data_IF_627563162267
#
_entry.id   IF_627563162267
#
_cell.length_a   1.000
_cell.length_b   1.000
_cell.length_c   1.000
_cell.angle_alpha   90.00
_cell.angle_beta   90.00
_cell.angle_gamma   90.00
#
_symmetry.space_group_name_H-M   'P 1'
#
loop_
_entity.id
_entity.type
_entity.pdbx_description
1 polymer ?
#
# COMPACT_ATOMS: atom_id res chain seq x y z
N UNK A 1 -19.59 -10.21 100.20
CA UNK A 1 -19.04 -9.38 98.98
C UNK A 1 -18.61 -10.54 98.18
N UNK A 2 -18.61 -9.75 96.99
CA UNK A 2 -18.79 -10.67 95.39
C UNK A 2 -17.66 -11.55 95.37
N UNK A 3 -18.08 -13.05 95.22
CA UNK A 3 -17.32 -14.21 94.12
C UNK A 3 -17.92 -14.08 93.06
N UNK A 4 -16.57 -13.54 92.12
CA UNK A 4 -16.49 -13.42 90.74
C UNK A 4 -16.64 -15.31 89.95
N UNK A 5 -17.15 -15.21 89.51
CA UNK A 5 -17.79 -16.49 88.58
C UNK A 5 -17.10 -16.58 87.12
N UNK A 6 -16.17 -16.83 86.90
CA UNK A 6 -15.37 -17.02 86.03
C UNK A 6 -15.69 -18.23 84.87
N UNK A 7 -17.34 -17.92 84.19
CA UNK A 7 -17.33 -18.54 83.21
C UNK A 7 -16.96 -18.81 82.22
N UNK A 8 -16.31 -20.60 82.22
CA UNK A 8 -15.43 -20.40 80.91
C UNK A 8 -16.37 -21.33 80.14
N UNK A 9 -16.80 -20.63 78.63
CA UNK A 9 -17.68 -20.46 77.92
C UNK A 9 -16.34 -21.66 76.88
N UNK A 10 -17.60 -23.21 76.89
CA UNK A 10 -16.86 -24.14 76.35
C UNK A 10 -17.40 -23.80 75.04
N UNK A 11 -16.62 -24.61 73.83
CA UNK A 11 -17.05 -23.76 72.57
C UNK A 11 -17.27 -25.42 72.37
N UNK A 12 -18.95 -25.19 72.12
CA UNK A 12 -19.59 -26.86 71.16
C UNK A 12 -18.61 -27.96 70.42
N UNK A 13 -18.97 -28.86 70.44
CA UNK A 13 -18.23 -29.72 69.26
C UNK A 13 -18.65 -29.22 67.72
N UNK A 14 -19.67 -29.19 67.65
CA UNK A 14 -20.12 -28.46 66.81
C UNK A 14 -19.68 -26.71 66.21
N UNK A 15 -19.05 -26.02 67.30
CA UNK A 15 -18.74 -24.33 66.96
C UNK A 15 -17.22 -24.97 66.57
N UNK A 16 -16.61 -25.61 67.42
CA UNK A 16 -14.86 -25.98 66.41
C UNK A 16 -14.77 -26.73 65.26
N UNK A 17 -16.06 -27.57 65.21
CA UNK A 17 -16.06 -27.85 63.39
C UNK A 17 -16.27 -26.83 62.47
N UNK A 18 -17.36 -25.67 62.80
CA UNK A 18 -17.58 -25.10 61.92
C UNK A 18 -16.42 -23.86 61.32
N UNK A 19 -15.49 -23.35 62.55
CA UNK A 19 -14.31 -22.54 62.74
C UNK A 19 -13.62 -23.48 61.93
N UNK A 20 -13.25 -24.53 62.19
CA UNK A 20 -12.26 -25.66 61.37
C UNK A 20 -12.17 -25.54 59.71
N UNK A 21 -14.23 -25.19 59.33
CA UNK A 21 -14.19 -25.32 58.36
C UNK A 21 -14.04 -24.04 57.53
N UNK A 22 -13.99 -22.84 58.25
CA UNK A 22 -13.88 -21.29 57.90
C UNK A 22 -12.44 -21.38 57.86
N UNK A 23 -11.69 -21.46 58.19
CA UNK A 23 -10.38 -21.74 58.41
C UNK A 23 -9.63 -22.45 57.25
N UNK A 24 -10.23 -23.84 56.55
CA UNK A 24 -10.14 -24.37 55.54
C UNK A 24 -10.64 -23.94 54.55
N UNK A 25 -11.61 -23.05 54.32
CA UNK A 25 -12.17 -22.15 53.73
C UNK A 25 -11.45 -21.17 53.26
N UNK A 26 -10.92 -20.19 54.06
CA UNK A 26 -10.10 -18.94 54.29
C UNK A 26 -8.48 -19.19 53.47
N UNK A 27 -8.05 -20.78 54.24
CA UNK A 27 -6.89 -21.12 53.12
C UNK A 27 -6.76 -21.50 52.11
N UNK A 28 -7.71 -22.68 51.22
CA UNK A 28 -8.38 -22.05 50.26
C UNK A 28 -8.36 -21.06 49.22
N UNK A 29 -9.04 -20.08 49.85
CA UNK A 29 -9.19 -19.07 48.98
C UNK A 29 -7.74 -18.15 49.12
N UNK A 30 -7.10 -18.26 50.14
CA UNK A 30 -5.69 -17.76 49.93
C UNK A 30 -4.73 -18.45 49.23
N UNK A 31 -4.39 -19.51 49.22
CA UNK A 31 -3.95 -20.75 48.14
C UNK A 31 -4.29 -20.27 46.52
N UNK A 32 -5.95 -20.41 46.26
CA UNK A 32 -6.15 -19.75 45.43
C UNK A 32 -5.55 -18.55 44.46
N UNK A 33 -5.70 -17.58 45.27
CA UNK A 33 -5.23 -16.36 45.25
C UNK A 33 -3.88 -16.20 44.93
N UNK A 34 -2.98 -17.14 45.59
CA UNK A 34 -1.45 -17.09 45.51
C UNK A 34 -1.28 -18.11 44.23
N UNK A 35 -2.12 -18.72 43.61
CA UNK A 35 -2.05 -19.08 42.28
C UNK A 35 -2.10 -18.75 41.19
N UNK A 36 -2.92 -17.89 41.78
CA UNK A 36 -3.53 -16.49 40.70
C UNK A 36 -2.43 -15.54 40.39
N UNK A 37 -1.73 -14.82 41.64
CA UNK A 37 -1.13 -13.97 41.72
C UNK A 37 0.40 -14.55 41.36
N UNK A 38 0.72 -15.80 41.54
CA UNK A 38 1.96 -16.30 40.60
C UNK A 38 2.11 -16.98 39.71
N UNK A 39 1.25 -17.32 39.21
CA UNK A 39 0.46 -17.69 37.63
C UNK A 39 0.89 -15.77 36.71
N UNK A 40 0.32 -15.09 37.17
CA UNK A 40 0.55 -13.57 36.79
C UNK A 40 1.74 -12.83 36.63
N UNK A 41 2.54 -13.45 37.09
CA UNK A 41 3.83 -12.81 36.96
C UNK A 41 4.10 -12.14 35.02
N UNK A 42 3.78 -11.03 34.85
CA UNK A 42 4.43 -10.83 33.32
C UNK A 42 5.83 -10.76 32.63
N UNK A 43 5.45 -12.23 31.95
CA UNK A 43 5.91 -12.54 31.36
C UNK A 43 6.97 -11.21 30.07
N UNK A 44 8.08 -11.07 30.61
CA UNK A 44 9.03 -10.36 29.56
C UNK A 44 8.90 -10.29 28.48
N UNK A 45 8.02 -10.11 27.83
CA UNK A 45 7.84 -10.81 26.20
C UNK A 45 8.73 -9.82 25.71
N UNK A 46 10.02 -10.78 24.91
CA UNK A 46 11.24 -10.16 24.29
C UNK A 46 10.06 -9.11 22.81
N UNK A 47 10.74 -7.62 22.62
CA UNK A 47 10.33 -6.76 22.20
C UNK A 47 11.47 -6.11 21.38
N UNK A 48 11.07 -5.21 19.86
CA UNK A 48 11.96 -5.00 19.16
C UNK A 48 13.17 -3.72 19.43
N UNK A 49 13.88 -4.13 19.70
CA UNK A 49 15.40 -3.10 19.89
C UNK A 49 16.21 -2.77 18.79
N UNK A 50 16.97 -1.61 18.81
CA UNK A 50 17.58 -1.54 17.37
C UNK A 50 19.01 -2.15 17.59
N UNK A 51 19.18 -2.61 16.20
CA UNK A 51 19.88 -3.99 15.59
C UNK A 51 19.63 -5.53 15.72
N UNK A 52 17.97 -5.33 15.94
CA UNK A 52 17.71 -6.72 16.03
C UNK A 52 17.72 -6.85 14.48
N UNK A 53 17.30 -7.94 14.36
CA UNK A 53 16.51 -8.69 12.62
C UNK A 53 14.67 -9.15 13.24
N UNK A 54 14.36 -8.33 12.27
CA UNK A 54 12.97 -8.51 12.13
C UNK A 54 12.32 -8.70 10.94
N UNK A 55 10.76 -9.89 11.35
CA UNK A 55 10.28 -10.28 10.01
C UNK A 55 9.18 -9.15 10.42
N UNK A 56 8.07 -8.86 9.03
CA UNK A 56 6.92 -7.41 9.24
C UNK A 56 6.14 -7.92 7.94
N UNK A 57 4.78 -8.14 8.48
CA UNK A 57 4.07 -8.34 7.88
C UNK A 57 3.01 -6.43 7.89
N UNK A 58 3.10 -5.92 6.73
CA UNK A 58 2.82 -4.40 6.78
C UNK A 58 1.60 -4.44 5.51
N UNK A 59 0.91 -3.27 5.78
CA UNK A 59 -0.03 -2.39 4.40
C UNK A 59 0.33 -1.30 4.70
N UNK A 60 1.08 -0.67 3.70
CA UNK A 60 1.40 0.72 3.27
C UNK A 60 -0.05 1.71 3.08
N UNK A 61 -0.51 2.38 3.16
CA UNK A 61 -1.55 3.21 2.91
C UNK A 61 -1.56 4.90 2.42
N UNK A 62 -1.83 5.59 1.62
CA UNK A 62 -2.47 6.87 1.86
C UNK A 62 -3.46 7.54 2.79
N UNK A 63 -3.31 8.48 3.02
CA UNK A 63 -4.27 8.98 4.19
C UNK A 63 -5.60 8.60 3.83
N UNK A 64 -6.24 8.42 2.34
CA UNK A 64 -7.75 8.33 1.26
C UNK A 64 -7.78 7.01 1.82
N UNK A 65 -6.97 5.84 2.33
CA UNK A 65 -6.86 4.95 2.68
C UNK A 65 -6.56 3.69 1.52
N UNK A 66 -6.12 4.31 0.31
CA UNK A 66 -5.46 3.56 -1.10
C UNK A 66 -4.24 3.11 -0.30
N UNK A 67 -4.03 1.74 -0.24
CA UNK A 67 -3.19 0.92 -0.46
C UNK A 67 -1.94 1.00 -1.37
N UNK A 68 -0.70 1.60 -1.38
CA UNK A 68 0.35 1.35 -2.49
C UNK A 68 1.52 0.78 -1.99
N UNK A 69 1.45 -0.46 -1.10
CA UNK A 69 2.27 -1.90 -0.98
C UNK A 69 1.89 -2.50 0.32
N UNK A 70 2.29 -3.54 -0.02
CA UNK A 70 1.80 -4.90 1.02
C UNK A 70 2.63 -6.02 0.60
N UNK A 71 3.03 -6.38 2.08
CA UNK A 71 3.49 -8.06 2.06
C UNK A 71 2.51 -9.31 1.97
N UNK A 72 1.55 -8.98 1.96
CA UNK A 72 0.42 -9.44 2.08
C UNK A 72 -1.04 -9.80 0.92
N UNK A 73 -0.90 -11.36 0.88
CA UNK A 73 -1.70 -11.60 -0.48
C UNK A 73 -3.03 -10.98 -0.30
N UNK A 74 -3.79 -11.48 0.70
CA UNK A 74 -5.01 -10.84 1.09
C UNK A 74 -5.40 -10.01 1.08
N UNK A 75 -4.56 -9.05 1.26
CA UNK A 75 -4.50 -7.50 1.10
C UNK A 75 -4.55 -7.19 -0.69
N UNK A 76 -4.01 -7.63 -0.83
CA UNK A 76 -3.18 -7.33 -2.26
C UNK A 76 -4.33 -7.56 -3.45
N UNK A 77 -5.30 -8.95 -2.98
CA UNK A 77 -6.00 -9.07 -4.14
C UNK A 77 -7.45 -8.31 -3.61
N UNK A 78 -7.66 -8.21 -2.70
CA UNK A 78 -9.14 -7.57 -1.89
C UNK A 78 -9.19 -6.05 -2.34
N UNK A 79 -9.64 -5.58 -3.20
CA UNK A 79 -10.02 -3.83 -3.67
C UNK A 79 -10.90 -3.43 -3.07
N UNK A 80 -12.24 -4.32 -2.77
CA UNK A 80 -13.25 -3.88 -2.03
C UNK A 80 -12.85 -3.20 -0.24
N UNK A 81 -11.71 -3.76 0.54
CA UNK A 81 -11.40 -3.35 1.71
C UNK A 81 -10.27 -2.83 1.66
N UNK A 82 -9.24 -2.78 0.61
CA UNK A 82 -8.04 -2.04 0.59
C UNK A 82 -7.84 -1.89 -1.11
N UNK A 83 -8.52 -0.70 -1.25
CA UNK A 83 -8.92 0.04 -2.50
C UNK A 83 -7.04 0.52 -3.12
N UNK A 84 -6.68 0.25 -4.21
CA UNK A 84 -5.03 0.26 -4.49
C UNK A 84 -5.07 1.77 -5.26
N UNK A 85 -4.01 2.47 -4.86
CA UNK A 85 -4.00 3.80 -5.15
C UNK A 85 -2.75 3.72 -6.08
N UNK A 86 -2.45 5.26 -6.32
CA UNK A 86 -0.79 5.05 -7.73
C UNK A 86 0.33 4.51 -7.41
N UNK A 87 1.14 3.81 -7.85
CA UNK A 87 2.13 2.96 -7.65
C UNK A 87 1.86 1.48 -6.98
N UNK A 88 0.58 1.35 -6.28
CA UNK A 88 0.43 -0.03 -6.23
C UNK A 88 0.92 -0.97 -7.37
N UNK A 89 2.29 -2.24 -7.04
CA UNK A 89 2.61 -3.17 -8.08
C UNK A 89 1.64 -4.15 -7.30
N UNK A 90 1.67 -5.02 -8.81
CA UNK A 90 0.95 -6.86 -7.94
C UNK A 90 2.29 -7.84 -8.58
N UNK A 91 2.42 -8.57 -7.33
CA UNK A 91 3.76 -9.31 -7.99
C UNK A 91 2.87 -10.88 -8.05
N UNK A 92 1.92 -11.13 -8.55
CA UNK A 92 1.40 -12.45 -9.10
C UNK A 92 1.21 -13.38 -8.04
N UNK A 93 1.26 -14.43 -7.96
CA UNK A 93 1.14 -15.41 -6.72
C UNK A 93 1.55 -14.75 -5.59
N UNK A 94 0.50 -15.33 -4.68
CA UNK A 94 0.71 -15.35 -2.77
C UNK A 94 2.18 -16.14 -2.23
N UNK A 95 2.65 -17.13 -3.33
CA UNK A 95 4.48 -16.84 -2.89
C UNK A 95 5.34 -16.12 -2.88
N UNK A 96 4.62 -15.00 -3.38
CA UNK A 96 5.83 -13.79 -4.30
C UNK A 96 5.63 -12.68 -2.82
N UNK A 97 4.52 -12.59 -1.91
CA UNK A 97 3.71 -12.15 -0.94
C UNK A 97 4.49 -12.39 0.79
N UNK A 98 5.30 -12.04 1.01
CA UNK A 98 6.68 -12.80 1.95
C UNK A 98 6.63 -11.48 2.95
N UNK A 99 6.83 -11.40 4.45
CA UNK A 99 6.96 -10.57 5.06
C UNK A 99 8.07 -10.10 5.17
N UNK A 100 8.23 -8.68 5.17
CA UNK A 100 9.66 -8.14 5.09
C UNK A 100 10.45 -8.30 6.33
N UNK A 101 11.58 -8.31 5.66
CA UNK A 101 12.84 -8.73 6.45
C UNK A 101 13.69 -7.17 6.88
N UNK A 102 13.80 -6.62 7.92
CA UNK A 102 14.86 -5.75 8.51
C UNK A 102 15.70 -5.89 9.14
N UNK A 103 16.76 -6.51 8.54
CA UNK A 103 17.92 -7.04 9.16
C UNK A 103 18.57 -6.56 10.20
N UNK A 104 18.87 -5.31 10.78
CA UNK A 104 19.41 -4.40 11.24
C UNK A 104 18.54 -3.07 12.00
N UNK A 105 17.16 -3.29 12.64
CA UNK A 105 16.54 -2.40 13.02
C UNK A 105 16.99 -0.96 13.51
N UNK A 106 17.12 0.57 13.39
CA UNK A 106 17.60 1.36 12.77
C UNK A 106 18.67 1.79 12.10
N UNK A 107 18.98 0.82 11.32
CA UNK A 107 19.83 1.30 10.47
C UNK A 107 19.49 2.04 9.26
N UNK A 108 18.00 2.49 8.86
CA UNK A 108 17.54 2.78 8.09
C UNK A 108 16.94 1.91 6.32
N UNK A 109 17.11 0.68 7.03
CA UNK A 109 16.63 -0.53 5.60
C UNK A 109 15.07 -0.11 5.57
N UNK A 110 14.61 0.88 5.63
CA UNK A 110 13.10 1.11 5.66
C UNK A 110 13.05 2.43 6.14
N UNK A 111 11.74 2.99 5.55
CA UNK A 111 11.90 4.59 6.07
C UNK A 111 11.56 4.26 7.95
N UNK A 112 12.11 6.10 8.22
CA UNK A 112 12.48 6.28 9.27
C UNK A 112 11.02 6.01 9.90
N UNK A 113 10.54 6.63 9.45
CA UNK A 113 9.22 6.51 11.00
C UNK A 113 8.73 5.05 11.34
N UNK A 114 8.47 4.32 9.94
CA UNK A 114 8.50 2.83 10.13
C UNK A 114 9.90 2.30 11.34
N UNK A 115 10.93 2.48 10.66
CA UNK A 115 11.89 1.90 11.65
C UNK A 115 12.11 2.18 12.94
N UNK A 116 12.05 3.67 13.73
CA UNK A 116 11.13 4.21 14.47
C UNK A 116 10.19 3.54 15.36
N UNK A 117 9.39 3.27 14.46
CA UNK A 117 7.99 3.07 14.84
C UNK A 117 7.98 1.53 15.10
N UNK A 118 8.27 0.75 14.92
CA UNK A 118 8.75 -0.71 15.02
C UNK A 118 8.98 -0.58 16.47
N UNK A 119 10.27 -0.48 16.99
CA UNK A 119 10.93 -0.34 18.28
C UNK A 119 9.74 -0.49 19.39
N UNK A 120 10.09 -1.36 20.47
CA UNK A 120 9.40 -2.10 21.86
C UNK A 120 8.07 -2.65 21.19
N UNK A 121 7.74 -3.00 20.11
CA UNK A 121 6.76 -3.74 19.36
C UNK A 121 6.91 -5.10 19.80
N UNK A 122 6.27 -6.15 20.38
CA UNK A 122 6.55 -7.19 20.48
C UNK A 122 5.52 -8.43 19.53
N UNK A 123 6.14 -9.57 19.32
CA UNK A 123 5.61 -10.69 18.41
C UNK A 123 4.07 -10.52 18.32
N UNK A 124 4.03 -11.11 17.63
CA UNK A 124 2.43 -10.72 17.07
C UNK A 124 1.40 -9.18 17.57
N UNK A 125 2.44 -8.23 17.76
CA UNK A 125 1.86 -7.10 18.23
C UNK A 125 1.40 -6.34 16.72
N UNK A 126 0.21 -5.93 16.58
CA UNK A 126 -0.08 -4.44 15.55
C UNK A 126 -0.25 -3.17 15.66
N UNK A 127 0.52 -2.50 15.13
CA UNK A 127 0.69 -1.15 15.66
C UNK A 127 0.18 -0.15 14.36
N UNK A 128 -0.32 0.72 14.22
CA UNK A 128 -0.68 1.93 12.83
C UNK A 128 0.46 2.22 13.05
N UNK A 129 1.53 3.13 12.35
CA UNK A 129 2.51 3.99 12.36
C UNK A 129 2.00 4.94 11.12
N UNK A 130 1.68 6.68 11.74
CA UNK A 130 1.94 7.78 10.55
C UNK A 130 3.13 7.98 10.55
N UNK A 131 3.99 8.37 8.89
CA UNK A 131 4.64 8.93 8.60
C UNK A 131 4.95 9.92 7.82
N UNK A 132 5.10 11.22 8.58
CA UNK A 132 5.11 11.99 7.77
C UNK A 132 6.33 11.83 6.87
N UNK A 133 5.94 13.06 5.86
CA UNK A 133 6.66 12.63 4.19
C UNK A 133 8.78 12.94 4.57
N UNK A 134 9.07 13.65 5.64
CA UNK A 134 10.59 14.04 6.52
C UNK A 134 10.93 12.76 6.89
N UNK A 135 10.13 11.60 7.66
CA UNK A 135 10.42 10.24 7.38
C UNK A 135 9.87 9.40 7.10
N UNK A 136 9.52 10.19 5.84
CA UNK A 136 8.88 8.51 4.74
C UNK A 136 10.04 8.73 3.58
N UNK A 137 9.53 9.22 2.30
CA UNK A 137 10.32 9.44 1.74
C UNK A 137 10.72 10.34 0.85
N UNK A 138 10.57 11.71 1.84
CA UNK A 138 10.85 12.68 1.87
C UNK A 138 10.74 13.63 1.01
N UNK A 139 10.54 15.06 0.45
CA UNK A 139 9.47 16.28 -0.22
C UNK A 139 9.50 15.40 -1.32
N UNK A 140 8.30 16.70 -1.89
CA UNK A 140 8.31 16.38 -4.01
C UNK A 140 9.34 16.96 -4.26
N UNK A 141 9.97 16.74 -5.26
CA UNK A 141 10.90 17.33 -6.12
C UNK A 141 9.99 18.36 -7.53
N UNK A 142 10.14 19.72 -7.15
CA UNK A 142 9.16 20.40 -7.41
C UNK A 142 9.63 20.60 -9.14
N UNK A 143 10.93 20.07 -9.38
CA UNK A 143 10.77 20.04 -10.85
C UNK A 143 10.13 18.57 -11.67
N UNK A 144 9.45 17.68 -11.37
CA UNK A 144 9.05 16.48 -11.40
C UNK A 144 7.41 17.34 -11.33
N UNK A 145 6.96 18.66 -11.33
CA UNK A 145 5.54 19.04 -11.60
C UNK A 145 5.43 19.80 -12.75
N UNK A 146 4.37 19.44 -13.13
CA UNK A 146 3.98 20.12 -14.63
C UNK A 146 1.82 20.47 -14.23
N UNK A 147 1.83 21.32 -15.15
CA UNK A 147 0.82 22.27 -14.92
C UNK A 147 0.04 21.98 -16.67
N UNK A 148 -1.53 21.83 -15.76
CA UNK A 148 -2.14 21.34 -17.02
C UNK A 148 -3.26 22.38 -16.73
N UNK A 149 -4.23 23.57 -17.41
CA UNK A 149 -4.86 24.23 -17.41
C UNK A 149 -6.49 23.42 -17.77
N UNK A 150 -7.57 23.87 -16.97
CA UNK A 150 -8.52 22.83 -16.66
C UNK A 150 -9.09 23.20 -17.84
N UNK A 151 -9.49 24.22 -18.70
CA UNK A 151 -9.51 24.30 -20.16
C UNK A 151 -8.22 24.24 -20.91
N UNK A 152 -8.23 23.35 -22.04
CA UNK A 152 -7.03 23.45 -22.80
C UNK A 152 -7.62 23.93 -24.56
N UNK A 153 -6.96 24.59 -24.93
CA UNK A 153 -7.21 24.94 -26.45
C UNK A 153 -6.14 24.18 -27.78
N UNK A 154 -6.54 23.34 -28.07
CA UNK A 154 -5.64 22.04 -29.07
C UNK A 154 -6.26 23.36 -30.48
N UNK A 155 -4.81 23.30 -31.08
CA UNK A 155 -4.59 23.32 -32.84
C UNK A 155 -5.51 21.94 -33.66
N UNK A 156 -6.63 22.47 -34.50
CA UNK A 156 -7.24 21.55 -34.93
C UNK A 156 -6.20 20.46 -35.78
N UNK A 157 -5.57 21.12 -37.03
CA UNK A 157 -4.34 20.58 -38.08
C UNK A 157 -2.82 20.28 -37.03
N UNK A 158 -2.31 19.09 -37.64
CA UNK A 158 -1.09 18.75 -37.06
C UNK A 158 -0.08 17.98 -37.79
N UNK A 159 0.72 17.78 -37.61
CA UNK A 159 1.90 17.10 -38.31
C UNK A 159 2.96 16.13 -37.63
N UNK A 160 2.72 14.99 -38.73
CA UNK A 160 4.10 14.11 -37.93
C UNK A 160 4.67 13.47 -39.07
N UNK A 161 6.56 13.08 -38.87
CA UNK A 161 7.02 12.46 -40.25
C UNK A 161 6.14 10.87 -40.47
N UNK A 162 5.96 10.22 -41.32
CA UNK A 162 5.32 9.26 -41.51
C UNK A 162 5.93 8.22 -41.26
N UNK A 163 7.57 8.06 -41.05
CA UNK A 163 7.80 6.97 -40.04
C UNK A 163 7.09 6.89 -38.61
N UNK A 164 7.21 8.10 -38.26
CA UNK A 164 6.33 8.45 -36.66
C UNK A 164 5.25 7.29 -36.78
N UNK A 165 4.41 7.90 -38.12
CA UNK A 165 2.93 7.73 -38.43
C UNK A 165 2.93 5.81 -38.49
N UNK A 166 3.66 5.44 -39.26
CA UNK A 166 3.34 3.89 -39.05
C UNK A 166 4.25 3.49 -38.03
N UNK A 167 4.85 3.90 -37.42
CA UNK A 167 5.41 3.13 -35.87
C UNK A 167 4.04 3.22 -34.86
N UNK A 168 3.37 4.45 -34.96
CA UNK A 168 1.96 4.56 -34.33
C UNK A 168 0.82 3.67 -34.39
N UNK A 169 0.33 3.51 -35.63
CA UNK A 169 -0.67 3.15 -36.46
C UNK A 169 -0.90 1.92 -36.67
N UNK A 170 0.66 1.77 -37.42
CA UNK A 170 0.84 0.18 -38.34
C UNK A 170 -0.05 0.59 -39.69
N UNK A 171 0.00 1.58 -40.64
CA UNK A 171 -0.37 2.03 -41.61
C UNK A 171 0.35 2.56 -42.43
N UNK A 172 0.89 1.81 -43.66
CA UNK A 172 1.33 2.83 -44.36
C UNK A 172 0.66 3.64 -45.77
N UNK A 173 1.14 4.97 -45.62
CA UNK A 173 0.41 5.88 -46.72
C UNK A 173 1.55 6.22 -48.01
N UNK A 174 1.04 6.49 -48.71
CA UNK A 174 1.54 6.66 -49.97
C UNK A 174 0.80 7.95 -50.38
N UNK A 175 1.62 8.53 -51.19
CA UNK A 175 1.64 10.12 -51.95
C UNK A 175 0.13 10.42 -52.18
N UNK A 176 -0.95 10.98 -51.75
CA UNK A 176 -2.13 11.27 -51.81
C UNK A 176 -3.17 10.35 -51.01
N UNK A 177 -2.57 9.35 -49.79
CA UNK A 177 -3.39 8.86 -48.93
C UNK A 177 -4.54 9.68 -48.57
N UNK A 178 -5.80 9.56 -47.97
CA UNK A 178 -6.73 10.12 -47.83
C UNK A 178 -7.38 9.28 -46.62
N UNK A 179 -7.83 9.46 -45.87
CA UNK A 179 -9.03 8.21 -45.01
C UNK A 179 -8.95 8.92 -43.36
N UNK A 180 -9.37 8.42 -42.41
CA UNK A 180 -9.87 8.39 -40.81
C UNK A 180 -9.19 7.47 -39.97
N UNK A 181 -7.89 8.23 -39.03
CA UNK A 181 -7.77 6.63 -37.99
C UNK A 181 -8.23 7.25 -36.97
N UNK A 182 -7.85 6.61 -35.78
CA UNK A 182 -7.93 6.40 -34.10
C UNK A 182 -6.80 7.39 -33.50
N UNK A 183 -6.70 8.70 -32.98
CA UNK A 183 -5.38 9.33 -32.47
C UNK A 183 -5.38 8.37 -31.11
N UNK A 184 -4.11 8.10 -31.32
CA UNK A 184 -3.35 7.14 -30.05
C UNK A 184 -3.25 7.38 -29.08
N UNK A 185 -3.63 8.73 -28.64
CA UNK A 185 -3.52 9.60 -27.35
C UNK A 185 -4.93 9.75 -26.85
N UNK A 186 -5.74 10.36 -27.56
CA UNK A 186 -7.00 11.44 -27.55
C UNK A 186 -8.33 9.74 -27.94
N UNK A 187 -7.81 8.88 -28.84
CA UNK A 187 -8.60 8.30 -29.15
C UNK A 187 -10.07 8.18 -29.42
N UNK A 188 -10.37 9.80 -30.09
CA UNK A 188 -11.02 10.27 -31.00
C UNK A 188 -10.74 9.94 -32.28
N UNK A 189 -11.22 10.48 -33.24
CA UNK A 189 -11.42 10.41 -35.20
C UNK A 189 -10.65 11.21 -35.42
N UNK A 190 -9.15 11.19 -36.24
CA UNK A 190 -9.11 11.68 -36.99
C UNK A 190 -8.84 12.10 -38.50
N UNK A 191 -8.73 12.95 -39.27
CA UNK A 191 -8.33 12.73 -40.99
C UNK A 191 -7.26 12.84 -41.71
N UNK A 192 -6.45 12.70 -42.16
CA UNK A 192 -5.77 13.03 -42.93
C UNK A 192 -6.05 13.41 -43.80
N UNK A 193 -5.05 15.05 -44.10
CA UNK A 193 -5.41 15.80 -45.03
C UNK A 193 -4.54 15.59 -46.05
N UNK A 194 -3.34 15.28 -45.71
CA UNK A 194 -2.46 15.06 -47.06
C UNK A 194 -0.93 14.32 -46.23
N UNK A 195 -0.30 13.95 -47.38
CA UNK A 195 1.14 12.82 -46.95
C UNK A 195 1.82 13.22 -48.00
N UNK A 196 2.97 13.81 -47.85
CA UNK A 196 3.76 14.80 -49.18
C UNK A 196 5.29 14.72 -48.27
N UNK A 197 6.56 14.36 -48.82
CA UNK A 197 7.54 14.48 -48.79
C UNK A 197 7.87 13.94 -47.38
N UNK A 198 7.43 13.07 -46.90
CA UNK A 198 7.73 12.08 -45.38
C UNK A 198 6.75 12.94 -44.35
N UNK A 199 6.25 13.83 -44.75
CA UNK A 199 5.32 14.11 -43.62
C UNK A 199 3.65 14.44 -43.86
N UNK A 200 3.17 13.59 -42.59
CA UNK A 200 1.69 13.64 -42.35
C UNK A 200 0.92 14.26 -41.90
N UNK A 201 0.02 15.56 -42.34
CA UNK A 201 -0.64 16.35 -42.29
C UNK A 201 -1.58 15.66 -41.76
N UNK A 202 -2.46 15.76 -40.84
CA UNK A 202 -4.25 15.24 -40.50
C UNK A 202 -4.53 16.53 -39.21
N UNK A 203 -5.84 15.95 -38.98
CA UNK A 203 -6.68 17.06 -38.48
C UNK A 203 -7.51 16.28 -37.54
N UNK A 204 -7.85 16.58 -36.15
CA UNK A 204 -8.24 16.48 -35.75
C UNK A 204 -9.81 16.50 -35.45
N UNK A 205 -11.08 15.38 -35.93
CA UNK A 205 -12.11 15.49 -36.11
C UNK A 205 -13.37 14.90 -34.58
N UNK A 206 -13.32 15.25 -33.21
CA UNK A 206 -13.85 15.00 -32.60
C UNK A 206 -14.89 15.69 -32.99
N UNK A 207 -16.66 15.34 -31.95
CA UNK A 207 -17.49 15.39 -31.95
C UNK A 207 -17.50 16.65 -30.44
N UNK A 208 -18.72 17.65 -30.47
CA UNK A 208 -18.97 18.23 -29.39
C UNK A 208 -19.89 17.78 -28.47
N UNK A 209 -19.34 17.80 -26.96
CA UNK A 209 -19.72 16.99 -26.00
C UNK A 209 -19.34 15.30 -26.21
N UNK A 210 -18.31 14.80 -26.91
CA UNK A 210 -17.88 13.89 -26.69
C UNK A 210 -16.93 14.03 -25.38
N UNK A 211 -16.52 12.95 -24.96
CA UNK A 211 -15.69 12.39 -24.04
C UNK A 211 -14.97 11.45 -23.63
N UNK A 212 -13.71 11.90 -23.75
CA UNK A 212 -12.30 11.25 -24.15
C UNK A 212 -11.71 11.00 -22.69
N UNK A 213 -10.68 9.78 -22.76
CA UNK A 213 -9.82 9.35 -22.02
C UNK A 213 -8.67 9.60 -22.43
N UNK A 214 -7.66 10.20 -22.41
CA UNK A 214 -6.28 10.30 -22.55
C UNK A 214 -5.59 9.89 -22.40
N UNK A 215 -5.68 10.20 -20.63
CA UNK A 215 -4.64 10.15 -19.83
C UNK A 215 -4.77 8.53 -19.14
N UNK A 216 -5.98 7.72 -19.44
CA UNK A 216 -6.31 6.47 -19.47
C UNK A 216 -5.11 5.22 -20.25
N UNK A 217 -4.81 4.40 -18.93
CA UNK A 217 -4.08 3.15 -19.64
C UNK A 217 -4.91 2.03 -19.42
N UNK A 218 -4.85 1.29 -20.60
CA UNK A 218 -5.66 0.35 -20.47
C UNK A 218 -5.07 -1.07 -19.55
N UNK A 219 -5.52 -1.10 -18.27
CA UNK A 219 -4.74 -1.64 -17.10
C UNK A 219 -5.75 -2.53 -16.20
N UNK A 220 -5.94 -3.72 -16.40
CA UNK A 220 -6.28 -5.18 -15.77
C UNK A 220 -4.56 -5.17 -15.13
N UNK A 221 -4.00 -4.04 -15.04
CA UNK A 221 -2.45 -4.42 -14.59
C UNK A 221 -1.88 -3.67 -13.47
N UNK A 222 -2.25 -2.20 -13.28
CA UNK A 222 -2.05 -0.89 -13.07
C UNK A 222 -3.34 -0.31 -11.94
N UNK A 223 -3.37 -0.29 -10.91
CA UNK A 223 -4.72 -0.05 -10.69
C UNK A 223 -3.74 2.03 -9.66
N UNK A 224 -5.46 2.32 -9.99
CA UNK A 224 -5.12 4.16 -10.22
C UNK A 224 -4.38 4.89 -10.91
N UNK A 225 -3.85 4.05 -11.61
CA UNK A 225 -3.67 4.73 -13.05
C UNK A 225 -4.79 4.73 -14.35
N UNK A 226 -6.30 5.31 -13.84
CA UNK A 226 -7.45 4.78 -14.90
C UNK A 226 -7.67 6.53 -15.77
N UNK A 227 -6.94 7.28 -15.42
CA UNK A 227 -6.92 8.93 -16.25
C UNK A 227 -8.22 9.32 -15.58
N UNK A 228 -8.65 10.35 -16.32
CA UNK A 228 -9.89 11.14 -16.06
C UNK A 228 -10.93 11.23 -17.45
N UNK A 229 -11.99 11.81 -17.11
CA UNK A 229 -12.98 12.24 -18.54
C UNK A 229 -12.27 13.63 -19.03
N UNK A 230 -12.12 14.03 -20.09
CA UNK A 230 -11.83 14.95 -21.15
C UNK A 230 -12.79 15.12 -22.06
N UNK A 231 -14.23 16.51 -21.75
CA UNK A 231 -15.04 16.74 -22.34
C UNK A 231 -14.72 17.63 -23.54
N UNK A 232 -14.89 17.37 -25.14
CA UNK A 232 -15.09 18.51 -25.82
C UNK A 232 -16.20 19.66 -25.75
N UNK A 233 -15.79 20.83 -25.52
CA UNK A 233 -16.24 21.95 -25.55
C UNK A 233 -16.85 22.62 -26.65
N UNK A 234 -16.08 22.83 -27.89
CA UNK A 234 -16.25 23.49 -28.85
C UNK A 234 -15.12 22.50 -29.63
N UNK A 235 -15.73 22.67 -31.23
CA UNK A 235 -14.81 22.56 -32.52
C UNK A 235 -15.08 23.48 -33.66
N UNK A 236 -13.60 24.64 -33.39
CA UNK A 236 -14.03 25.88 -34.36
C UNK A 236 -12.69 25.52 -35.30
N UNK A 237 -13.19 25.03 -36.79
CA UNK A 237 -12.52 24.93 -37.78
C UNK A 237 -12.02 26.69 -38.27
N UNK A 238 -12.73 27.81 -38.22
CA UNK A 238 -12.41 28.93 -38.63
C UNK A 238 -11.44 29.39 -37.71
N UNK A 239 -11.00 29.33 -36.51
CA UNK A 239 -10.28 29.84 -35.51
C UNK A 239 -8.86 29.83 -36.06
N UNK A 240 -8.12 30.87 -35.60
CA UNK A 240 -6.61 30.73 -35.72
C UNK A 240 -6.28 30.90 -37.19
N UNK A 241 -7.10 32.01 -37.77
CA UNK A 241 -6.15 32.62 -39.41
C UNK A 241 -6.79 31.00 -39.89
N UNK A 242 -7.87 30.09 -39.94
CA UNK A 242 -7.87 29.10 -40.35
C UNK A 242 -7.26 27.07 -40.12
N UNK A 243 -6.76 27.78 -39.40
CA UNK A 243 -5.98 26.38 -38.82
C UNK A 243 -6.61 25.51 -37.71
N UNK A 244 -7.72 26.17 -37.25
CA UNK A 244 -8.53 25.78 -36.46
C UNK A 244 -8.55 25.68 -34.84
N UNK A 245 -9.51 25.43 -33.90
CA UNK A 245 -9.00 25.24 -32.32
C UNK A 245 -10.06 24.04 -31.85
N UNK A 246 -9.89 23.22 -31.41
CA UNK A 246 -10.55 22.43 -30.14
C UNK A 246 -10.43 22.89 -28.57
N UNK A 247 -11.61 22.94 -28.25
CA UNK A 247 -10.94 23.71 -26.99
C UNK A 247 -12.05 22.04 -25.97
N UNK A 248 -11.09 21.96 -24.68
CA UNK A 248 -11.85 20.54 -23.91
C UNK A 248 -11.65 21.20 -22.71
N UNK A 249 -12.53 20.16 -21.71
CA UNK A 249 -12.29 20.71 -20.03
C UNK A 249 -12.13 19.30 -19.65
N UNK A 250 -11.21 19.47 -18.72
CA UNK A 250 -10.62 18.47 -17.92
C UNK A 250 -11.70 18.37 -16.61
N UNK A 251 -12.10 17.14 -16.81
CA UNK A 251 -13.57 16.82 -15.44
C UNK A 251 -12.69 15.98 -14.38
N UNK A 252 -11.66 17.16 -13.59
CA UNK A 252 -11.38 16.94 -12.32
C UNK A 252 -12.34 16.86 -11.16
N UNK A 253 -12.58 16.31 -10.47
CA UNK A 253 -13.29 16.21 -9.33
C UNK A 253 -11.97 16.21 -8.20
N UNK A 254 -12.47 17.00 -6.69
CA UNK A 254 -11.80 16.85 -5.91
C UNK A 254 -11.42 15.31 -5.26
N UNK A 255 -11.90 14.56 -5.12
CA UNK A 255 -11.99 13.09 -4.99
C UNK A 255 -11.21 12.06 -5.68
N UNK A 256 -10.89 12.90 -7.00
CA UNK A 256 -9.29 12.10 -7.61
C UNK A 256 -8.22 12.70 -7.39
N UNK A 257 -8.31 13.94 -6.57
CA UNK A 257 -6.80 14.84 -6.29
C UNK A 257 -6.11 14.06 -5.03
N UNK A 258 -4.92 13.54 -5.87
CA UNK A 258 -3.89 11.87 -4.68
C UNK A 258 -4.39 10.75 -4.79
N UNK A 259 -5.60 11.06 -5.42
CA UNK A 259 -6.37 9.30 -5.54
C UNK A 259 -6.34 8.96 -6.50
N UNK A 260 -5.71 9.49 -7.63
CA UNK A 260 -6.08 8.78 -9.30
C UNK A 260 -4.76 9.29 -10.23
N UNK A 261 -4.28 8.54 -10.83
CA UNK A 261 -3.01 9.22 -11.78
C UNK A 261 -3.36 8.46 -12.89
N UNK A 262 -2.48 9.09 -14.43
CA UNK A 262 -2.71 8.80 -15.54
C UNK A 262 -0.95 8.37 -16.27
N UNK A 263 -1.56 8.31 -17.41
CA UNK A 263 0.12 8.28 -17.97
C UNK A 263 -0.13 9.53 -19.57
N UNK A 264 1.40 9.91 -19.10
CA UNK A 264 0.58 11.02 -20.94
C UNK A 264 1.03 10.41 -22.03
N UNK A 265 1.55 10.87 -23.18
CA UNK A 265 1.87 10.82 -24.50
C UNK A 265 3.11 9.48 -24.37
N UNK A 266 3.84 9.98 -23.75
CA UNK A 266 5.37 8.92 -23.88
C UNK A 266 4.78 7.96 -22.96
N UNK A 267 4.06 7.78 -22.14
CA UNK A 267 4.01 6.69 -20.97
C UNK A 267 4.33 6.85 -19.57
N UNK A 268 4.80 8.07 -19.18
CA UNK A 268 5.01 8.45 -17.70
C UNK A 268 3.90 8.38 -17.35
N UNK A 269 4.43 8.05 -15.77
CA UNK A 269 2.82 7.83 -15.32
C UNK A 269 3.49 9.62 -14.55
N UNK A 270 2.18 9.73 -13.61
CA UNK A 270 1.69 10.37 -13.22
C UNK A 270 0.47 11.02 -12.40
N UNK A 271 0.12 11.42 -11.44
CA UNK A 271 -0.90 11.70 -10.16
C UNK A 271 -1.16 13.10 -9.89
N UNK A 272 -2.58 13.33 -10.20
CA UNK A 272 -3.63 14.68 -10.26
C UNK A 272 -2.91 15.03 -8.56
N UNK A 273 -2.32 16.12 -8.47
CA UNK A 273 -1.46 16.63 -7.25
C UNK A 273 -2.63 17.62 -6.25
N UNK A 274 -2.98 18.54 -7.45
CA UNK A 274 -4.00 19.43 -6.55
C UNK A 274 -5.00 20.47 -8.15
N UNK A 275 -5.06 20.83 -7.68
CA UNK A 275 -6.45 22.09 -8.26
C UNK A 275 -6.32 23.31 -7.63
N UNK A 276 -5.81 24.06 -8.54
CA UNK A 276 -5.38 25.56 -7.88
C UNK A 276 -6.52 26.19 -8.36
N UNK A 277 -6.68 27.42 -7.34
CA UNK A 277 -8.05 28.56 -7.77
C UNK A 277 -8.05 28.85 -8.97
N UNK A 278 -7.28 29.00 -9.21
CA UNK A 278 -6.88 29.62 -11.14
C UNK A 278 -7.51 28.94 -12.33
N UNK A 279 -7.69 27.87 -11.72
CA UNK A 279 -8.32 26.33 -12.59
C UNK A 279 -7.31 25.87 -13.89
N UNK A 280 -6.12 25.96 -12.80
CA UNK A 280 -4.75 25.00 -13.04
C UNK A 280 -4.55 23.47 -12.34
N UNK A 281 -4.04 22.39 -12.44
CA UNK A 281 -4.43 20.96 -12.26
C UNK A 281 -2.89 21.04 -11.96
N UNK A 282 -2.37 20.59 -11.24
CA UNK A 282 -0.73 19.92 -10.93
C UNK A 282 -0.87 18.54 -11.06
N UNK A 283 0.24 17.98 -12.05
CA UNK A 283 0.35 16.69 -12.74
C UNK A 283 1.70 16.35 -11.60
N UNK A 284 1.84 15.33 -10.82
CA UNK A 284 2.75 14.83 -10.00
C UNK A 284 3.65 13.79 -10.89
N UNK A 285 4.89 13.96 -11.19
CA UNK A 285 5.76 12.85 -12.12
C UNK A 285 6.55 12.37 -10.76
N UNK A 286 6.16 12.55 -9.65
CA UNK A 286 7.00 12.24 -8.33
C UNK A 286 6.50 10.49 -8.38
N UNK A 287 7.73 10.20 -7.67
CA UNK A 287 6.79 8.51 -7.23
C UNK A 287 6.09 8.93 -6.68
N UNK A 288 4.68 8.15 -6.15
CA UNK A 288 3.16 9.10 -5.65
C UNK A 288 3.28 9.01 -4.14
N UNK A 289 4.44 7.92 -3.53
CA UNK A 289 5.12 7.95 -1.95
C UNK A 289 5.61 9.56 -1.39
N UNK A 290 6.33 9.98 -2.54
CA UNK A 290 7.17 11.61 -2.10
C UNK A 290 6.02 12.67 -1.78
N UNK A 291 6.35 13.35 -0.72
CA UNK A 291 5.49 14.14 -0.58
C UNK A 291 4.26 14.14 0.35
N UNK A 292 4.02 13.02 0.33
CA UNK A 292 3.37 12.68 1.05
C UNK A 292 3.21 11.80 2.79
N UNK A 293 2.15 11.97 3.16
CA UNK A 293 1.72 11.66 4.52
C UNK A 293 1.69 9.94 4.50
N UNK A 294 2.34 8.83 5.05
CA UNK A 294 2.07 7.46 4.58
C UNK A 294 1.48 6.96 6.10
N UNK A 295 0.38 6.09 5.92
CA UNK A 295 0.06 5.01 7.37
C UNK A 295 0.31 3.75 6.93
N UNK A 296 1.24 3.28 7.69
CA UNK A 296 1.87 1.89 7.97
C UNK A 296 1.04 1.34 8.90
N UNK A 297 0.41 0.23 8.67
CA UNK A 297 -0.48 -1.20 9.62
C UNK A 297 1.09 -2.17 9.63
N UNK A 298 1.27 -2.61 10.60
CA UNK A 298 2.50 -3.24 10.54
C UNK A 298 1.81 -4.01 11.62
N UNK A 299 2.43 -5.60 11.28
CA UNK A 299 2.52 -6.96 12.42
C UNK A 299 4.12 -7.57 12.85
N UNK A 300 4.77 -7.66 13.82
CA UNK A 300 6.03 -8.21 13.90
C UNK A 300 5.28 -9.39 14.17
N UNK A 301 5.87 -10.51 13.46
CA UNK A 301 5.83 -11.63 12.98
C UNK A 301 7.22 -12.63 13.86
N UNK A 302 8.12 -12.41 13.71
CA UNK A 302 9.48 -12.79 14.08
C UNK A 302 10.22 -11.68 14.61
N UNK A 303 11.01 -11.94 15.72
CA UNK A 303 12.57 -10.78 16.22
C UNK A 303 13.53 -11.53 16.58
N UNK A 304 15.10 -11.43 16.50
CA UNK A 304 16.18 -12.31 16.74
C UNK A 304 17.25 -10.73 17.04
N UNK A 305 17.58 -11.19 17.84
CA UNK A 305 18.72 -10.06 18.90
C UNK A 305 20.24 -11.00 18.21
N UNK A 306 21.03 -10.49 17.24
CA UNK A 306 22.06 -11.13 16.92
C UNK A 306 23.36 -11.17 17.70
N UNK A 307 23.12 -10.29 18.78
CA UNK A 307 23.78 -10.14 19.96
C UNK A 307 23.80 -10.99 20.97
N UNK A 308 22.76 -11.45 21.27
CA UNK A 308 22.70 -12.44 22.52
C UNK A 308 22.02 -13.53 21.83
N UNK A 309 21.42 -13.80 20.67
CA UNK A 309 21.02 -15.35 20.47
C UNK A 309 19.69 -15.72 20.50
N UNK A 310 19.09 -14.70 21.25
CA UNK A 310 17.55 -14.38 21.52
C UNK A 310 16.85 -14.20 20.40
N UNK A 311 15.56 -15.03 20.49
CA UNK A 311 14.75 -14.83 19.26
C UNK A 311 12.96 -14.83 19.81
N UNK A 312 12.04 -14.34 19.07
CA UNK A 312 10.52 -14.75 19.94
C UNK A 312 10.30 -14.94 18.31
N UNK A 313 9.31 -15.42 18.00
CA UNK A 313 8.14 -16.13 16.99
C UNK A 313 8.59 -17.15 16.24
N UNK A 314 7.56 -17.77 15.24
CA UNK A 314 8.32 -18.85 14.35
C UNK A 314 8.14 -18.53 13.21
N UNK A 315 9.35 -18.40 12.53
CA UNK A 315 9.37 -17.86 11.34
C UNK A 315 8.65 -19.56 10.43
N UNK A 316 7.79 -19.28 9.08
CA UNK A 316 6.83 -19.93 8.47
C UNK A 316 8.14 -20.56 7.64
N UNK A 317 8.18 -21.95 7.60
CA UNK A 317 9.21 -22.61 6.73
C UNK A 317 9.59 -21.62 5.03
N UNK A 318 8.39 -21.09 4.82
CA UNK A 318 8.80 -20.00 3.67
C UNK A 318 9.70 -18.47 3.93
N UNK A 319 9.65 -17.90 5.29
CA UNK A 319 10.43 -17.14 6.04
C UNK A 319 11.71 -17.66 6.67
N UNK A 320 12.08 -19.19 6.44
CA UNK A 320 13.49 -19.08 6.92
C UNK A 320 14.21 -19.30 6.27
N UNK A 321 13.88 -19.57 5.21
CA UNK A 321 14.56 -19.05 3.45
C UNK A 321 15.07 -17.80 3.39
N UNK A 322 14.10 -16.53 3.49
CA UNK A 322 14.79 -15.24 3.83
C UNK A 322 15.55 -15.05 4.57
N UNK A 323 15.94 -15.87 5.97
CA UNK A 323 16.40 -15.61 7.35
C UNK A 323 18.05 -16.38 6.97
N UNK A 324 18.28 -17.33 5.97
CA UNK A 324 19.22 -18.17 5.79
C UNK A 324 19.58 -19.21 4.91
N UNK A 325 19.68 -18.72 3.16
CA UNK A 325 19.68 -19.49 2.14
C UNK A 325 19.87 -21.00 2.59
N UNK A 326 21.46 -21.38 3.44
CA UNK A 326 21.61 -22.77 3.50
C UNK A 326 20.75 -23.71 4.32
N UNK A 327 19.91 -22.92 5.41
CA UNK A 327 19.51 -23.86 5.98
C UNK A 327 18.04 -24.38 5.53
N UNK A 328 17.41 -24.82 4.31
CA UNK A 328 16.50 -25.53 3.41
C UNK A 328 16.96 -26.76 3.61
N UNK A 329 18.06 -27.12 3.78
CA UNK A 329 18.33 -28.83 4.45
C UNK A 329 18.22 -29.56 5.72
N UNK A 330 18.28 -28.38 6.60
CA UNK A 330 18.59 -28.70 8.11
C UNK A 330 17.36 -29.59 8.77
N UNK A 331 15.76 -28.90 8.42
CA UNK A 331 14.68 -28.89 8.67
C UNK A 331 13.61 -30.04 7.73
N UNK A 332 14.21 -30.62 6.19
CA UNK A 332 13.66 -31.80 5.77
C UNK A 332 14.52 -33.34 6.85
N UNK A 333 15.01 -33.45 7.90
CA UNK A 333 15.45 -34.29 8.77
C UNK A 333 15.10 -34.15 9.51
N UNK A 334 13.85 -33.88 10.08
CA UNK A 334 13.41 -33.64 11.58
C UNK A 334 11.88 -34.51 11.01
N UNK A 335 10.75 -34.80 10.24
CA UNK A 335 10.40 -35.35 9.94
C UNK A 335 10.20 -37.01 9.80
N UNK A 336 11.12 -37.55 9.90
CA UNK A 336 11.73 -39.00 9.61
C UNK A 336 12.51 -39.41 11.20
N UNK A 337 11.59 -39.80 12.58
CA UNK A 337 12.25 -40.79 13.18
C UNK A 337 11.10 -40.49 14.84
N UNK A 338 10.16 -41.40 14.58
CA UNK A 338 9.53 -42.06 15.75
C UNK A 338 9.16 -43.40 15.68
N UNK A 339 9.70 -44.67 15.11
CA UNK A 339 8.67 -45.46 15.37
C UNK A 339 8.83 -46.03 16.32
N UNK A 340 8.00 -46.76 17.45
CA UNK A 340 7.71 -48.07 17.55
C UNK A 340 6.67 -48.84 18.23
N UNK A 341 6.15 -49.72 18.37
CA UNK A 341 5.30 -50.72 18.54
C UNK A 341 5.25 -50.67 19.95
N UNK A 342 3.72 -51.43 20.24
CA UNK A 342 3.63 -52.68 21.21
C UNK A 342 1.87 -52.67 21.46
N UNK A 343 1.49 -53.68 21.41
CA UNK A 343 1.48 -54.68 21.32
C UNK A 343 -0.02 -55.75 20.80
N UNK A 344 0.26 -56.85 20.36
CA UNK A 344 -0.34 -57.83 20.47
C UNK A 344 -1.82 -58.30 19.87
#
# INVERSE_FOLDING_TARGET
MSSSAGGSAGISRGGTMFIALLLIGAALVGYSGYQYIVSSKPVHQMTVQDGDSVLLNYTGQYTNGQVFDTSMYSVAINNGSYPKGPGFQWHGNQSNYKPLNVSDVGSGQVVQGMDQGIVGMAVNQTKTIVVPPQEGYGPLNASLLQYLPVYQNLTLVHSMNSTRFFNLYGQELHQGSTGTFTDAFWHWTDMILNDENGTVVYQYLPSEGQVVYPYSFNSTVEPGYSGWPVKVISVNSAANNGSGQVTLYNEISPSMIKALGGRNQTGSTFVLWSINSNGTVTLNYNRPVYGRTLIFTVTVTYINNPNTGKSAGVPSYAQASVLDPSRTRMYNFSILFTISSHMN
#
